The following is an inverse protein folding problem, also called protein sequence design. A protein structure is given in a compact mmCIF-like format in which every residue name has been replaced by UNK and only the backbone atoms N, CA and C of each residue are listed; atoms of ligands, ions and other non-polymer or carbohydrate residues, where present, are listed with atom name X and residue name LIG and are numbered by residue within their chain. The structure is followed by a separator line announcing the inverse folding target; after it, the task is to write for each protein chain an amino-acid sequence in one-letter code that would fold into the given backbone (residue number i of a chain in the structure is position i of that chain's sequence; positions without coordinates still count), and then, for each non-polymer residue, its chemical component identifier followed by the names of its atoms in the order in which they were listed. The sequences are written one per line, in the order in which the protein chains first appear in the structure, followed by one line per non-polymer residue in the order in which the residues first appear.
data_IF_303195555074
#
_entry.id   IF_303195555074
#
_cell.length_a   1.000
_cell.length_b   1.000
_cell.length_c   1.000
_cell.angle_alpha   90.00
_cell.angle_beta   90.00
_cell.angle_gamma   90.00
#
_symmetry.space_group_name_H-M   'P 1'
#
loop_
_entity.id
_entity.type
_entity.pdbx_description
1 polymer ?
#
# COMPACT_ATOMS: atom_id res chain seq x y z
N UNK A 1 -41.59 23.57 45.39
CA UNK A 1 -40.12 23.53 45.05
C UNK A 1 -40.18 22.24 44.58
N UNK A 2 -40.13 22.59 42.90
CA UNK A 2 -39.68 21.64 41.78
C UNK A 2 -38.25 21.47 41.75
N UNK A 3 -37.51 20.66 41.86
CA UNK A 3 -36.29 20.10 41.59
C UNK A 3 -36.01 19.45 40.18
N UNK A 4 -35.93 20.36 39.85
CA UNK A 4 -35.46 19.95 38.30
C UNK A 4 -33.97 19.07 38.37
N UNK A 5 -33.88 17.87 38.10
CA UNK A 5 -32.71 17.02 37.33
C UNK A 5 -32.69 17.26 36.35
N UNK A 6 -31.56 18.19 36.08
CA UNK A 6 -31.13 18.01 34.49
C UNK A 6 -29.82 16.84 34.61
N UNK A 7 -30.28 15.96 33.85
CA UNK A 7 -29.41 14.72 33.29
C UNK A 7 -28.76 15.41 32.48
N UNK A 8 -27.56 16.02 32.21
CA UNK A 8 -26.86 16.19 31.07
C UNK A 8 -26.72 14.48 30.61
N UNK A 9 -26.95 13.99 29.23
CA UNK A 9 -26.99 12.70 28.52
C UNK A 9 -25.75 13.51 28.11
N UNK A 10 -24.16 13.19 28.54
CA UNK A 10 -22.90 13.34 27.74
C UNK A 10 -23.05 12.24 26.85
N UNK A 11 -23.61 12.25 25.98
CA UNK A 11 -23.33 11.13 24.20
C UNK A 11 -22.11 11.31 24.10
N UNK A 12 -21.32 10.63 24.76
CA UNK A 12 -20.04 10.67 24.13
C UNK A 12 -20.13 9.39 22.55
N UNK A 13 -19.75 10.70 21.73
CA UNK A 13 -19.43 10.09 20.79
C UNK A 13 -18.16 9.32 20.43
N UNK A 14 -18.13 8.29 20.58
CA UNK A 14 -16.87 7.29 20.08
C UNK A 14 -16.85 7.98 18.68
N UNK A 15 -15.74 8.14 18.63
CA UNK A 15 -15.20 8.59 17.08
C UNK A 15 -14.90 6.99 16.78
N UNK A 16 -15.24 6.16 15.81
CA UNK A 16 -14.48 4.77 15.29
C UNK A 16 -13.65 5.98 14.19
N UNK A 17 -12.54 6.01 14.37
CA UNK A 17 -11.66 5.89 13.13
C UNK A 17 -11.30 5.04 12.29
N UNK A 18 -12.44 4.03 11.87
CA UNK A 18 -12.30 3.15 10.78
C UNK A 18 -10.91 3.24 10.17
N UNK A 19 -9.87 3.19 10.91
CA UNK A 19 -8.91 3.00 9.84
C UNK A 19 -8.81 1.80 9.17
N UNK A 20 -9.14 2.06 7.73
CA UNK A 20 -9.33 1.02 6.97
C UNK A 20 -8.24 -0.15 6.51
N UNK A 21 -8.14 -1.00 7.87
CA UNK A 21 -7.22 -2.28 7.46
C UNK A 21 -7.50 -2.67 6.41
N UNK A 22 -6.75 -2.81 5.95
CA UNK A 22 -6.28 -3.45 4.48
C UNK A 22 -6.97 -5.57 4.71
N UNK A 23 -7.96 -6.06 4.22
CA UNK A 23 -8.36 -7.05 5.09
C UNK A 23 -7.32 -8.04 4.26
N UNK A 24 -6.58 -9.27 5.00
CA UNK A 24 -6.14 -10.38 4.33
C UNK A 24 -7.19 -10.39 3.04
N UNK A 25 -6.62 -11.08 1.97
CA UNK A 25 -6.79 -12.02 1.24
C UNK A 25 -7.08 -13.23 1.35
N UNK A 26 -8.11 -13.84 1.29
CA UNK A 26 -8.68 -15.41 1.41
C UNK A 26 -7.87 -16.52 1.21
N UNK A 27 -7.24 -17.24 2.35
CA UNK A 27 -6.62 -18.40 2.10
C UNK A 27 -5.16 -18.02 2.67
N UNK A 28 -4.77 -16.71 2.99
CA UNK A 28 -3.71 -16.01 3.22
C UNK A 28 -3.01 -16.70 5.11
N UNK A 29 -2.32 -16.91 5.91
CA UNK A 29 -1.91 -17.36 6.53
C UNK A 29 -2.09 -16.01 7.14
N UNK A 30 -2.29 -15.97 9.12
CA UNK A 30 -3.09 -15.10 9.72
C UNK A 30 -1.47 -13.87 10.35
N UNK A 31 -0.46 -14.60 10.18
CA UNK A 31 0.60 -13.77 10.41
C UNK A 31 1.10 -12.78 9.42
N UNK A 32 0.21 -13.18 7.94
CA UNK A 32 0.49 -12.28 6.51
C UNK A 32 0.31 -11.17 7.17
N UNK A 33 -0.65 -10.86 8.29
CA UNK A 33 -0.83 -9.59 8.50
C UNK A 33 -0.27 -8.56 8.72
N UNK A 34 0.66 -8.69 9.39
CA UNK A 34 2.11 -8.26 10.10
C UNK A 34 2.87 -7.61 8.55
N UNK A 35 2.73 -8.45 7.48
CA UNK A 35 3.64 -8.29 6.39
C UNK A 35 2.59 -7.00 5.82
N UNK A 36 1.35 -6.98 5.70
CA UNK A 36 0.51 -6.32 5.27
C UNK A 36 0.27 -4.57 6.12
N UNK A 37 0.24 -5.10 7.29
CA UNK A 37 0.76 -3.97 7.99
C UNK A 37 2.02 -3.14 8.11
N UNK A 38 3.16 -3.78 7.80
CA UNK A 38 4.24 -3.16 7.61
C UNK A 38 4.14 -2.10 6.22
N UNK A 39 3.75 -2.78 5.14
CA UNK A 39 3.91 -2.31 3.71
C UNK A 39 2.86 -1.26 3.95
N UNK A 40 2.07 -1.03 4.30
CA UNK A 40 1.44 0.16 4.50
C UNK A 40 1.54 1.11 5.27
N UNK A 41 2.69 0.97 5.85
CA UNK A 41 3.32 1.83 7.04
C UNK A 41 4.36 2.41 5.82
N UNK A 42 4.52 1.85 4.98
CA UNK A 42 5.61 2.20 3.91
C UNK A 42 4.99 3.22 2.85
N UNK A 43 3.67 2.58 2.69
CA UNK A 43 2.86 3.70 1.95
C UNK A 43 2.70 3.41 0.27
N UNK A 44 3.87 2.87 -0.14
CA UNK A 44 3.79 2.90 -1.80
C UNK A 44 5.10 1.44 -2.01
N UNK A 45 5.06 0.72 -2.78
CA UNK A 45 5.94 0.09 -3.94
C UNK A 45 6.50 0.60 -5.59
N UNK A 46 7.32 0.42 -5.26
CA UNK A 46 8.59 0.77 -6.50
C UNK A 46 8.42 -0.68 -7.43
N UNK A 47 8.08 -0.62 -8.84
CA UNK A 47 8.33 -1.32 -9.65
C UNK A 47 8.90 -0.81 -11.11
N UNK A 48 9.84 -1.42 -11.37
CA UNK A 48 10.88 -0.96 -12.58
C UNK A 48 10.28 -2.52 -13.10
N UNK A 49 9.62 -2.11 -15.06
CA UNK A 49 9.43 -2.81 -15.69
C UNK A 49 9.52 -2.35 -17.09
N UNK A 50 9.60 -3.72 -17.72
CA UNK A 50 9.36 -3.21 -19.19
C UNK A 50 8.16 -3.80 -19.48
N UNK A 51 7.25 -4.46 -19.29
CA UNK A 51 5.96 -4.72 -19.71
C UNK A 51 5.12 -2.83 -19.25
N UNK A 52 4.45 -2.66 -20.74
CA UNK A 52 3.75 -1.40 -20.95
C UNK A 52 3.20 -1.29 -19.77
N UNK A 53 2.94 0.43 -19.32
CA UNK A 53 1.90 0.43 -18.42
C UNK A 53 0.27 0.03 -18.68
N UNK A 54 0.03 0.20 -19.92
CA UNK A 54 -1.60 -0.08 -20.24
C UNK A 54 -1.40 -1.59 -20.34
N UNK A 55 -0.64 -2.33 -20.45
CA UNK A 55 -0.77 -3.84 -19.90
C UNK A 55 -0.72 -4.26 -18.65
N UNK A 56 0.09 -3.32 -17.73
CA UNK A 56 0.22 -3.73 -16.48
C UNK A 56 -0.90 -3.04 -15.61
N UNK A 57 -1.80 -2.12 -16.03
CA UNK A 57 -2.67 -0.74 -15.35
C UNK A 57 -3.73 -1.97 -14.55
N UNK A 58 -4.40 -2.82 -15.36
CA UNK A 58 -5.39 -3.66 -14.71
C UNK A 58 -5.04 -4.04 -13.49
N UNK A 59 -3.80 -4.82 -13.34
CA UNK A 59 -3.12 -5.56 -12.28
C UNK A 59 -2.97 -4.31 -11.02
N UNK A 60 -2.01 -3.24 -11.37
CA UNK A 60 -1.84 -2.51 -10.45
C UNK A 60 -3.41 -1.80 -9.75
N UNK A 61 -4.36 -1.31 -10.90
CA UNK A 61 -5.24 -1.49 -9.87
C UNK A 61 -6.30 -2.33 -9.35
N UNK A 62 -5.88 -2.81 -9.45
CA UNK A 62 -6.32 -4.83 -8.58
C UNK A 62 -5.77 -4.75 -7.38
N UNK A 63 -4.35 -4.17 -7.40
CA UNK A 63 -3.45 -4.50 -6.21
C UNK A 63 -3.90 -3.20 -5.56
N UNK A 64 -4.24 -2.02 -6.03
CA UNK A 64 -4.82 -0.99 -5.30
C UNK A 64 -5.52 -0.93 -4.50
N UNK A 65 -6.59 -1.30 -5.33
CA UNK A 65 -8.19 -1.81 -4.91
C UNK A 65 -7.93 -2.40 -3.53
N UNK A 66 -7.04 -3.91 -3.65
CA UNK A 66 -7.06 -4.66 -2.44
C UNK A 66 -6.28 -3.92 -1.35
N UNK A 67 -5.13 -3.17 -1.55
CA UNK A 67 -3.84 -2.65 -0.30
C UNK A 67 -4.42 -0.93 -0.91
N UNK A 68 -5.56 -0.33 -0.17
CA UNK A 68 -5.77 0.83 -0.77
C UNK A 68 -5.01 2.02 0.20
N UNK A 69 -4.33 1.46 1.26
CA UNK A 69 -3.27 2.15 2.05
C UNK A 69 -2.08 2.11 0.71
N UNK A 70 -1.67 1.14 -0.17
CA UNK A 70 -0.12 0.70 -0.88
C UNK A 70 -0.33 2.00 -2.18
N UNK A 71 0.45 2.84 -2.38
CA UNK A 71 0.51 3.16 -3.88
C UNK A 71 1.58 2.43 -4.49
N UNK A 72 1.22 2.43 -6.01
CA UNK A 72 2.34 1.44 -6.79
C UNK A 72 2.75 2.78 -7.87
N UNK A 73 3.93 2.85 -7.25
CA UNK A 73 5.27 3.48 -8.58
C UNK A 73 5.60 2.98 -9.32
N UNK A 74 4.70 2.62 -10.72
CA UNK A 74 5.44 2.13 -11.49
C UNK A 74 6.02 2.88 -12.90
N UNK A 75 7.41 1.97 -12.87
CA UNK A 75 8.40 2.36 -13.76
C UNK A 75 8.47 1.36 -14.79
N UNK A 76 8.26 2.00 -16.19
CA UNK A 76 8.10 1.81 -17.51
C UNK A 76 9.54 2.47 -18.44
N UNK A 77 9.74 1.16 -18.24
CA UNK A 77 11.01 1.40 -19.15
C UNK A 77 11.93 0.26 -20.11
N UNK A 78 12.70 0.13 -20.90
CA UNK A 78 12.94 -0.51 -21.69
C UNK A 78 14.35 -1.41 -20.94
N UNK A 79 14.45 -2.45 -21.25
CA UNK A 79 15.34 -3.39 -20.41
C UNK A 79 16.69 -3.48 -20.32
N UNK A 80 17.16 -2.28 -21.47
CA UNK A 80 18.63 -1.63 -21.45
C UNK A 80 18.30 -0.88 -19.95
N UNK A 81 17.77 0.39 -20.01
CA UNK A 81 17.20 1.01 -18.85
C UNK A 81 17.32 0.42 -17.48
N UNK A 82 16.43 -0.76 -17.57
CA UNK A 82 16.22 -1.16 -16.59
C UNK A 82 17.43 -1.54 -15.38
N UNK A 83 17.85 -2.29 -16.49
CA UNK A 83 19.46 -2.76 -16.07
C UNK A 83 20.41 -2.03 -15.72
N UNK A 84 20.75 -1.15 -16.25
CA UNK A 84 21.55 0.04 -15.79
C UNK A 84 20.63 1.02 -14.57
N UNK A 85 19.90 1.26 -14.44
CA UNK A 85 19.34 1.64 -13.34
C UNK A 85 19.10 1.01 -12.03
N UNK A 86 19.37 -0.28 -12.04
CA UNK A 86 19.21 -1.36 -11.29
C UNK A 86 20.57 -1.35 -11.03
N UNK A 87 21.86 -1.48 -11.60
CA UNK A 87 22.99 -2.30 -11.31
C UNK A 87 23.55 -0.32 -10.67
N UNK A 88 23.13 0.73 -11.13
CA UNK A 88 23.90 1.62 -10.93
C UNK A 88 23.40 1.71 -9.03
N UNK A 89 21.91 1.83 -9.18
CA UNK A 89 21.25 2.18 -7.68
C UNK A 89 22.02 1.18 -6.59
N UNK A 90 22.55 -0.09 -7.33
CA UNK A 90 22.83 -1.19 -6.23
C UNK A 90 24.63 -0.92 -5.64
N UNK A 91 25.06 -0.22 -6.77
CA UNK A 91 26.77 0.27 -6.64
C UNK A 91 26.55 0.98 -6.31
N UNK A 92 25.74 2.33 -5.92
CA UNK A 92 26.02 3.36 -5.10
C UNK A 92 25.13 3.36 -3.61
N UNK A 93 24.73 2.22 -3.41
CA UNK A 93 23.48 2.05 -2.04
C UNK A 93 22.51 2.51 -2.24
N UNK A 94 21.89 3.24 -2.86
CA UNK A 94 20.74 4.41 -3.27
C UNK A 94 19.77 3.14 -3.47
N UNK A 95 18.51 3.60 -2.79
CA UNK A 95 17.14 3.19 -2.92
C UNK A 95 17.14 2.60 -4.77
N UNK A 96 17.06 0.88 -4.67
CA UNK A 96 16.29 0.59 -5.71
C UNK A 96 14.78 0.14 -5.64
N UNK A 97 14.55 -0.06 -6.78
CA UNK A 97 13.19 -0.64 -7.16
C UNK A 97 12.45 -1.94 -6.29
N UNK A 98 11.34 -2.19 -6.13
CA UNK A 98 11.03 -3.25 -4.55
C UNK A 98 10.72 -4.41 -5.16
N UNK A 99 10.50 -4.65 -7.03
CA UNK A 99 10.43 -5.43 -7.48
C UNK A 99 10.73 -4.56 -9.08
N UNK A 100 11.46 -6.04 -10.08
CA UNK A 100 11.89 -6.13 -10.98
C UNK A 100 11.48 -7.20 -11.68
N UNK A 101 10.35 -6.47 -12.73
CA UNK A 101 9.46 -7.43 -13.72
C UNK A 101 9.66 -7.15 -14.84
N UNK A 102 10.27 -8.23 -15.28
CA UNK A 102 10.90 -8.09 -17.08
C UNK A 102 11.13 -9.16 -17.58
N UNK A 103 10.73 -9.72 -18.80
CA UNK A 103 10.47 -10.39 -20.10
C UNK A 103 11.52 -10.94 -20.75
#
# INVERSE_FOLDING_TARGET
MSNTFRISLLTATVLFSASALSALPQGYPAEYQKVVDAATKEGKVVIYSTTDIKAAGPLIQGFEKTYPGIKVEYNDMNSTELYNRFISEQASGGVSGDVVWSS
#
